data_IF_133572369245
#
_entry.id   IF_133572369245
#
_cell.length_a   1.000
_cell.length_b   1.000
_cell.length_c   1.000
_cell.angle_alpha   90.00
_cell.angle_beta   90.00
_cell.angle_gamma   90.00
#
_symmetry.space_group_name_H-M   'P 1'
#
loop_
_entity.id
_entity.type
_entity.pdbx_description
1 polymer ?
#
# COMPACT_ATOMS: atom_id res chain seq x y z
N UNK A 1 17.27 -1.62 16.73
CA UNK A 1 16.80 -2.69 16.23
C UNK A 1 17.88 -2.63 15.28
N UNK A 2 18.72 -3.94 15.32
CA UNK A 2 19.39 -4.03 14.02
C UNK A 2 18.89 -5.20 12.93
N UNK A 3 18.43 -4.81 12.19
CA UNK A 3 17.15 -6.14 11.04
C UNK A 3 18.18 -6.86 10.50
N UNK A 4 19.69 -6.88 10.36
CA UNK A 4 20.70 -8.20 10.07
C UNK A 4 19.97 -9.02 11.42
N UNK A 5 20.36 -8.50 11.91
CA UNK A 5 20.46 -9.90 13.40
C UNK A 5 18.64 -9.97 13.77
N UNK A 6 17.86 -9.35 13.38
CA UNK A 6 16.73 -9.80 13.64
C UNK A 6 16.13 -11.00 12.54
N UNK A 7 16.57 -10.69 11.28
CA UNK A 7 16.07 -11.59 10.08
C UNK A 7 17.35 -13.08 10.72
N UNK A 8 18.50 -12.58 10.95
CA UNK A 8 18.74 -14.15 11.65
C UNK A 8 18.29 -14.83 12.42
N UNK A 9 17.79 -14.25 13.95
CA UNK A 9 16.84 -14.78 15.52
C UNK A 9 15.42 -15.21 14.51
N UNK A 10 15.14 -14.76 13.15
CA UNK A 10 13.62 -15.10 12.63
C UNK A 10 13.90 -16.52 11.59
N UNK A 11 15.15 -16.70 10.89
CA UNK A 11 15.93 -17.76 10.14
C UNK A 11 15.89 -18.91 11.28
N UNK A 12 16.52 -18.39 12.38
CA UNK A 12 16.88 -19.87 13.40
C UNK A 12 15.49 -20.26 14.03
N UNK A 13 14.75 -19.66 14.75
CA UNK A 13 13.79 -19.42 15.25
C UNK A 13 12.67 -20.38 14.85
N UNK A 14 12.32 -20.21 13.06
CA UNK A 14 11.73 -20.46 12.29
C UNK A 14 11.93 -22.28 11.71
N UNK A 15 13.50 -22.28 11.59
CA UNK A 15 13.93 -23.51 11.49
C UNK A 15 13.84 -24.54 12.62
N UNK A 16 14.11 -24.28 13.68
CA UNK A 16 13.87 -24.37 15.16
C UNK A 16 12.44 -25.21 15.16
N UNK A 17 11.37 -24.57 14.90
CA UNK A 17 10.15 -24.77 15.07
C UNK A 17 9.43 -25.84 14.13
N UNK A 18 10.30 -25.76 12.48
CA UNK A 18 10.02 -26.58 11.76
C UNK A 18 10.59 -27.81 11.56
N UNK A 19 11.47 -27.88 13.00
CA UNK A 19 12.24 -28.74 12.99
C UNK A 19 12.19 -29.79 14.61
N UNK A 20 11.26 -29.28 15.27
CA UNK A 20 10.91 -29.71 16.41
C UNK A 20 8.78 -30.15 16.06
N UNK A 21 8.06 -29.60 15.36
CA UNK A 21 7.05 -29.82 14.83
C UNK A 21 7.00 -31.32 14.40
N UNK A 22 7.99 -31.44 13.16
CA UNK A 22 8.02 -32.49 12.34
C UNK A 22 8.17 -34.35 13.72
N UNK A 23 8.82 -34.03 14.53
CA UNK A 23 8.90 -34.93 15.83
C UNK A 23 9.78 -36.05 15.09
N UNK A 24 11.02 -35.80 14.43
CA UNK A 24 11.53 -36.76 13.90
C UNK A 24 12.32 -37.54 15.12
N UNK A 25 12.10 -38.69 15.15
CA UNK A 25 12.51 -39.47 16.53
C UNK A 25 14.36 -39.82 15.96
N UNK A 26 14.56 -40.16 14.75
CA UNK A 26 16.27 -39.91 14.15
C UNK A 26 16.53 -38.79 13.81
N UNK A 27 17.96 -38.70 14.63
CA UNK A 27 18.58 -37.42 14.68
C UNK A 27 18.97 -37.28 13.68
N UNK A 28 19.65 -38.24 12.88
CA UNK A 28 20.07 -38.21 11.54
C UNK A 28 19.18 -37.31 10.46
N UNK A 29 17.92 -37.71 10.51
CA UNK A 29 16.61 -37.13 9.49
C UNK A 29 16.99 -35.44 10.46
N UNK A 30 16.71 -35.44 11.37
CA UNK A 30 16.34 -34.08 11.73
C UNK A 30 17.44 -33.09 11.31
N UNK A 31 18.70 -33.42 11.24
CA UNK A 31 19.80 -32.78 10.89
C UNK A 31 19.68 -32.51 9.40
N UNK A 32 19.70 -33.50 8.30
CA UNK A 32 19.33 -33.48 7.43
C UNK A 32 18.51 -32.35 6.67
N UNK A 33 17.21 -32.73 7.68
CA UNK A 33 16.00 -31.68 7.15
C UNK A 33 16.21 -30.25 7.61
N UNK A 34 16.94 -30.07 8.84
CA UNK A 34 18.03 -28.75 9.15
C UNK A 34 18.84 -28.12 8.31
N UNK A 35 19.76 -28.92 7.54
CA UNK A 35 20.47 -28.57 6.74
C UNK A 35 19.70 -28.72 5.46
N UNK A 36 18.99 -28.82 5.17
CA UNK A 36 18.01 -28.51 3.99
C UNK A 36 17.33 -27.46 3.49
N UNK A 37 16.92 -27.55 4.79
CA UNK A 37 15.51 -26.10 5.24
C UNK A 37 16.67 -24.48 5.34
N UNK A 38 18.45 -24.67 5.67
CA UNK A 38 18.95 -24.02 6.27
C UNK A 38 19.89 -23.48 5.26
N UNK A 39 19.63 -24.18 4.29
CA UNK A 39 20.96 -23.90 2.98
C UNK A 39 20.68 -22.59 2.39
N UNK A 40 21.86 -22.36 1.89
CA UNK A 40 21.87 -20.91 1.44
C UNK A 40 21.44 -20.55 0.56
N UNK A 41 21.55 -21.55 -0.45
CA UNK A 41 21.28 -21.36 -2.05
C UNK A 41 20.27 -22.38 -2.99
N UNK A 42 19.74 -23.07 -1.63
CA UNK A 42 18.07 -23.60 -2.27
C UNK A 42 17.47 -24.24 -1.38
N UNK A 43 17.75 -23.86 0.03
CA UNK A 43 16.82 -23.63 1.54
C UNK A 43 16.23 -22.87 1.13
N UNK A 44 14.83 -22.43 2.20
CA UNK A 44 14.55 -22.11 2.16
C UNK A 44 14.45 -20.25 2.52
N UNK A 45 15.38 -20.15 3.25
CA UNK A 45 15.88 -18.76 3.43
C UNK A 45 17.02 -18.10 2.54
N UNK A 46 16.86 -17.29 1.79
CA UNK A 46 17.04 -16.86 0.67
C UNK A 46 18.50 -15.19 1.45
N UNK A 47 18.48 -15.34 2.71
CA UNK A 47 18.72 -13.99 3.44
C UNK A 47 18.38 -12.90 3.00
N UNK A 48 18.47 -11.59 4.13
CA UNK A 48 17.46 -10.81 4.31
C UNK A 48 18.05 -9.37 2.60
N UNK A 49 16.72 -9.73 2.45
CA UNK A 49 16.62 -8.44 0.87
C UNK A 49 16.51 -6.97 1.19
N UNK A 50 17.94 -5.87 1.49
CA UNK A 50 17.74 -4.59 1.17
C UNK A 50 17.30 -4.44 0.20
N UNK A 51 15.96 -3.48 0.25
CA UNK A 51 15.47 -2.58 -1.15
C UNK A 51 15.79 -1.58 -0.80
N UNK A 52 17.03 -0.84 -1.41
CA UNK A 52 17.11 0.60 -1.16
C UNK A 52 15.86 1.11 -2.69
N UNK A 53 15.13 2.62 -2.36
CA UNK A 53 14.54 2.82 -3.19
C UNK A 53 14.57 4.67 -3.30
N UNK A 54 15.10 5.31 -4.00
CA UNK A 54 15.33 6.55 -4.11
C UNK A 54 13.31 6.76 -3.50
N UNK A 55 13.17 8.49 -2.76
CA UNK A 55 11.83 8.22 -2.59
C UNK A 55 11.27 9.00 -4.06
N UNK A 56 9.58 9.19 -4.09
CA UNK A 56 8.74 9.63 -5.17
C UNK A 56 8.92 11.09 -5.36
N UNK A 57 9.01 11.79 -6.08
CA UNK A 57 9.29 13.37 -6.56
C UNK A 57 8.28 13.70 -5.70
N UNK A 58 7.89 14.88 -4.75
CA UNK A 58 7.08 15.44 -4.35
C UNK A 58 6.63 16.54 -5.55
N UNK A 59 5.52 16.70 -5.28
CA UNK A 59 4.75 17.71 -6.52
C UNK A 59 5.33 18.88 -5.84
N UNK A 60 5.02 19.67 -7.14
CA UNK A 60 5.15 21.52 -7.06
C UNK A 60 4.09 21.94 -6.90
N UNK A 61 4.00 23.13 -6.88
CA UNK A 61 2.99 23.93 -6.60
C UNK A 61 1.91 23.86 -7.63
N UNK A 62 0.42 24.04 -6.94
CA UNK A 62 -0.62 24.28 -8.27
C UNK A 62 -1.27 23.06 -8.12
N UNK A 63 -1.01 21.82 -7.59
CA UNK A 63 -2.15 20.49 -7.52
C UNK A 63 -3.40 20.83 -7.14
N UNK A 64 -3.10 21.90 -5.65
CA UNK A 64 -4.21 22.77 -4.58
C UNK A 64 -5.33 22.95 -5.39
N UNK A 65 -5.19 23.51 -6.99
CA UNK A 65 -6.37 24.18 -7.50
C UNK A 65 -7.20 23.07 -7.86
N UNK A 66 -6.43 21.73 -8.53
CA UNK A 66 -7.42 20.58 -8.64
C UNK A 66 -8.59 19.67 -7.75
N UNK A 67 -8.47 19.90 -6.49
CA UNK A 67 -8.59 19.13 -5.05
C UNK A 67 -9.61 20.48 -3.98
N UNK A 68 -10.61 20.16 -3.84
CA UNK A 68 -11.09 21.23 -2.94
C UNK A 68 -10.83 20.42 -1.70
N UNK A 69 -11.01 19.43 -1.67
CA UNK A 69 -10.71 18.22 -0.40
C UNK A 69 -9.11 18.26 -0.38
N UNK A 70 -8.98 19.09 0.39
CA UNK A 70 -6.95 19.24 1.13
C UNK A 70 -6.91 18.67 2.79
N UNK A 71 -5.99 17.81 3.26
CA UNK A 71 -5.49 17.84 3.64
C UNK A 71 -5.24 18.47 4.98
N UNK A 72 -5.26 18.42 6.37
CA UNK A 72 -4.78 19.67 7.17
C UNK A 72 -3.39 19.44 7.87
N UNK A 73 -3.34 18.38 7.63
CA UNK A 73 -1.76 18.11 8.42
C UNK A 73 -0.58 18.34 7.27
N UNK A 74 -0.82 19.00 6.60
CA UNK A 74 0.57 19.59 5.38
C UNK A 74 0.75 18.12 4.34
N UNK A 75 -0.06 17.65 4.12
CA UNK A 75 0.46 16.67 3.53
C UNK A 75 0.36 17.05 2.27
N UNK A 76 1.62 16.69 0.91
CA UNK A 76 1.94 17.40 -0.34
C UNK A 76 1.98 15.92 -1.31
N UNK A 77 1.27 15.49 -2.16
CA UNK A 77 1.19 14.32 -3.68
C UNK A 77 2.98 14.51 -3.82
N UNK A 78 2.87 12.89 -4.00
CA UNK A 78 3.62 12.87 -5.30
C UNK A 78 3.07 13.18 -6.84
N UNK A 79 4.59 14.07 -7.70
CA UNK A 79 4.50 14.38 -8.85
C UNK A 79 3.16 13.68 -9.50
N UNK A 80 3.29 12.21 -9.55
CA UNK A 80 2.44 11.56 -10.01
C UNK A 80 1.34 11.21 -10.19
N UNK A 81 0.67 11.77 -8.43
CA UNK A 81 -0.48 12.18 -7.70
C UNK A 81 -1.38 13.22 -8.52
N UNK A 82 -0.61 14.23 -8.00
CA UNK A 82 -0.85 15.61 -8.54
C UNK A 82 -1.31 15.17 -10.17
N UNK A 83 -0.36 14.93 -11.10
CA UNK A 83 -1.05 14.87 -12.40
C UNK A 83 -2.48 13.69 -12.36
N UNK A 84 -2.21 12.71 -11.53
CA UNK A 84 -3.43 12.45 -11.64
C UNK A 84 -5.05 12.90 -11.30
N UNK A 85 -4.49 13.78 -10.51
CA UNK A 85 -5.38 14.97 -10.30
C UNK A 85 -5.89 15.62 -11.03
N UNK A 86 -4.82 16.43 -11.78
CA UNK A 86 -5.46 17.37 -13.03
C UNK A 86 -6.23 16.73 -14.06
N UNK A 87 -6.53 15.32 -13.92
CA UNK A 87 -7.36 14.32 -14.94
C UNK A 87 -8.34 14.16 -14.49
N UNK A 88 -8.68 13.72 -13.14
CA UNK A 88 -9.52 13.16 -12.25
C UNK A 88 -10.54 14.11 -11.97
N UNK A 89 -10.13 15.32 -11.52
CA UNK A 89 -10.84 16.29 -11.28
C UNK A 89 -12.08 16.70 -11.89
N UNK A 90 -13.40 16.78 -11.23
CA UNK A 90 -14.32 17.37 -11.40
C UNK A 90 -15.07 18.63 -11.17
N UNK A 91 -14.40 18.82 -10.61
CA UNK A 91 -14.47 20.91 -10.40
C UNK A 91 -14.23 21.86 -11.32
N UNK A 92 -14.77 22.82 -11.12
CA UNK A 92 -15.06 23.65 -12.32
C UNK A 92 -15.34 23.21 -13.75
N UNK A 93 -16.48 22.30 -13.76
CA UNK A 93 -17.43 21.84 -14.89
C UNK A 93 -16.30 20.75 -15.72
N UNK A 94 -14.91 20.69 -14.73
CA UNK A 94 -13.92 19.81 -15.72
C UNK A 94 -14.83 18.19 -16.12
N UNK A 95 -14.74 17.36 -16.63
CA UNK A 95 -15.06 16.48 -17.19
C UNK A 95 -13.67 15.03 -16.85
N UNK A 96 -13.83 14.34 -15.68
CA UNK A 96 -12.86 13.69 -15.27
C UNK A 96 -12.28 12.56 -16.88
N UNK A 97 -11.11 12.46 -16.84
CA UNK A 97 -10.63 12.14 -18.34
C UNK A 97 -10.47 10.50 -17.64
N UNK A 98 -10.51 9.46 -18.22
CA UNK A 98 -9.75 8.28 -18.49
C UNK A 98 -8.15 8.06 -18.40
N UNK A 99 -7.88 7.45 -16.93
CA UNK A 99 -6.63 7.96 -16.17
C UNK A 99 -5.83 6.36 -16.12
N UNK A 100 -4.79 5.87 -16.66
CA UNK A 100 -3.99 4.91 -15.96
C UNK A 100 -2.94 5.15 -15.41
N UNK A 101 -2.77 4.55 -14.23
CA UNK A 101 -1.37 5.06 -13.47
C UNK A 101 -0.69 4.06 -13.19
N UNK A 102 0.57 4.24 -13.69
CA UNK A 102 1.61 3.09 -13.71
C UNK A 102 2.68 3.35 -13.28
N UNK A 103 2.59 3.37 -11.95
CA UNK A 103 3.75 3.60 -10.93
C UNK A 103 4.64 2.05 -9.79
N UNK A 104 5.81 2.51 -9.57
CA UNK A 104 6.04 1.04 -8.60
C UNK A 104 5.04 1.11 -7.81
N UNK A 105 5.51 -0.19 -6.92
CA UNK A 105 4.36 -0.64 -5.57
C UNK A 105 5.19 0.11 -4.71
N UNK A 106 4.05 0.54 -3.79
CA UNK A 106 4.06 1.31 -2.43
C UNK A 106 4.40 3.14 -3.04
N UNK A 107 4.39 3.28 -4.61
CA UNK A 107 4.15 4.56 -4.65
C UNK A 107 2.82 5.64 -4.32
N UNK A 108 1.65 5.03 -3.61
CA UNK A 108 0.49 5.65 -3.29
C UNK A 108 -0.61 5.68 -4.79
N UNK A 109 -0.48 4.92 -5.27
CA UNK A 109 -1.39 4.82 -6.51
C UNK A 109 -2.64 4.65 -6.04
N UNK A 110 -3.25 4.06 -5.05
CA UNK A 110 -4.61 4.47 -4.51
C UNK A 110 -4.31 5.96 -4.24
N UNK A 111 -3.82 6.77 -3.44
CA UNK A 111 -3.93 8.05 -3.64
C UNK A 111 -4.09 9.12 -4.66
N UNK A 112 -3.54 8.41 -5.84
CA UNK A 112 -3.73 9.36 -7.19
C UNK A 112 -5.55 9.46 -7.66
N UNK A 113 -6.41 8.43 -7.32
CA UNK A 113 -7.82 8.30 -7.67
C UNK A 113 -8.44 8.44 -6.54
N UNK A 114 -8.17 7.94 -5.58
CA UNK A 114 -9.11 8.34 -3.64
C UNK A 114 -9.01 9.99 -3.66
N UNK A 115 -8.77 10.58 -3.74
CA UNK A 115 -8.43 11.96 -3.25
C UNK A 115 -9.46 12.56 -4.49
N UNK A 116 -9.02 12.80 -5.96
CA UNK A 116 -10.22 13.33 -6.60
C UNK A 116 -12.03 12.19 -6.26
N UNK A 117 -12.17 11.23 -5.83
CA UNK A 117 -13.05 10.55 -5.56
C UNK A 117 -13.73 11.28 -4.70
N UNK A 118 -12.90 11.36 -3.68
CA UNK A 118 -13.73 11.81 -1.94
C UNK A 118 -13.87 13.17 -2.23
N UNK A 119 -13.43 14.02 -3.18
CA UNK A 119 -13.32 15.37 -3.33
C UNK A 119 -14.64 15.77 -4.48
N UNK A 120 -14.83 15.01 -5.22
CA UNK A 120 -15.91 14.87 -5.96
C UNK A 120 -17.86 14.62 -5.10
N UNK A 121 -17.26 13.18 -3.75
CA UNK A 121 -18.25 12.98 -2.81
C UNK A 121 -18.80 13.98 -2.10
N UNK A 122 -17.24 14.91 -1.88
CA UNK A 122 -17.49 16.36 -0.89
C UNK A 122 -18.26 17.28 -1.74
N UNK A 123 -17.88 17.36 -2.35
CA UNK A 123 -18.93 18.77 -3.60
C UNK A 123 -20.12 18.09 -4.03
N UNK A 124 -20.41 16.65 -4.48
CA UNK A 124 -22.01 16.43 -4.27
C UNK A 124 -22.62 16.00 -3.57
N UNK A 125 -22.56 16.31 -2.20
CA UNK A 125 -22.76 15.98 -0.70
C UNK A 125 -23.14 17.43 -0.11
N UNK A 126 -22.61 18.38 -0.56
CA UNK A 126 -22.66 19.93 -0.46
C UNK A 126 -23.81 20.27 -1.51
N UNK A 127 -23.95 20.24 -2.82
CA UNK A 127 -25.02 20.32 -3.46
C UNK A 127 -26.18 19.52 -3.32
N UNK A 128 -26.73 18.47 -2.38
CA UNK A 128 -27.40 18.00 -1.61
C UNK A 128 -27.38 16.70 -2.70
N UNK A 129 -26.82 16.61 -3.53
CA UNK A 129 -27.01 15.05 -4.20
C UNK A 129 -26.71 13.54 -3.64
N UNK A 130 -27.56 12.73 -3.09
CA UNK A 130 -27.38 11.50 -2.50
C UNK A 130 -27.28 10.53 -3.20
N UNK A 131 -26.70 8.96 -2.97
CA UNK A 131 -26.35 8.03 -3.91
C UNK A 131 -25.02 7.94 -4.20
N UNK A 132 -24.93 6.66 -4.61
CA UNK A 132 -23.28 5.99 -5.10
C UNK A 132 -22.77 6.82 -5.98
N UNK A 133 -21.27 7.58 -5.62
CA UNK A 133 -20.81 8.31 -6.84
C UNK A 133 -19.42 7.65 -7.14
N UNK A 134 -19.12 6.58 -6.70
CA UNK A 134 -18.22 6.22 -7.07
C UNK A 134 -17.76 4.29 -7.11
N UNK A 135 -17.30 3.62 -7.20
CA UNK A 135 -16.95 2.02 -7.06
C UNK A 135 -15.74 2.20 -7.00
N UNK A 136 -15.08 1.06 -5.96
CA UNK A 136 -13.88 0.41 -6.21
C UNK A 136 -13.62 -0.56 -6.60
N UNK A 137 -12.89 -1.03 -7.23
CA UNK A 137 -12.71 -2.64 -7.85
C UNK A 137 -11.33 -3.05 -7.95
N UNK A 138 -11.45 -4.50 -5.98
CA UNK A 138 -10.22 -4.66 -6.18
C UNK A 138 -9.86 -6.29 -6.03
N UNK A 139 -8.80 -6.52 -6.82
CA UNK A 139 -9.10 -8.23 -7.45
C UNK A 139 -9.42 -9.31 -6.03
N UNK A 140 -9.44 -8.87 -4.67
CA UNK A 140 -9.59 -9.91 -3.27
C UNK A 140 -10.30 -9.23 -2.19
N UNK A 141 -11.07 -10.02 -1.62
CA UNK A 141 -11.99 -9.62 -0.62
C UNK A 141 -10.72 -9.07 0.26
N UNK A 142 -9.75 -9.71 0.41
CA UNK A 142 -8.97 -9.01 1.85
C UNK A 142 -8.32 -7.86 1.66
N UNK A 143 -7.78 -7.32 -0.06
CA UNK A 143 -7.60 -5.75 -0.58
C UNK A 143 -8.49 -4.63 -0.16
N UNK A 144 -9.93 -5.40 -0.46
CA UNK A 144 -10.92 -4.97 -0.53
C UNK A 144 -11.17 -4.14 0.73
N UNK A 145 -11.21 -5.13 1.93
CA UNK A 145 -11.56 -4.75 3.65
C UNK A 145 -10.64 -4.19 4.03
N UNK A 146 -9.66 -4.15 3.73
CA UNK A 146 -8.05 -3.13 4.45
C UNK A 146 -8.37 -1.65 3.53
N UNK A 147 -8.56 -1.94 2.66
CA UNK A 147 -8.76 -0.32 1.71
C UNK A 147 -9.81 0.46 2.44
N UNK A 148 -11.08 -0.36 2.33
CA UNK A 148 -12.46 -0.08 3.01
C UNK A 148 -12.01 0.50 4.70
N UNK A 149 -11.43 -0.39 5.17
CA UNK A 149 -11.21 0.23 6.86
C UNK A 149 -9.89 1.96 6.45
N UNK A 150 -9.09 1.84 5.96
CA UNK A 150 -8.26 3.07 5.70
C UNK A 150 -9.09 4.35 5.17
N UNK A 151 -10.11 3.78 3.96
CA UNK A 151 -11.09 5.15 3.68
C UNK A 151 -11.79 5.86 4.89
N UNK A 152 -12.25 4.71 5.53
CA UNK A 152 -13.16 5.15 6.69
C UNK A 152 -12.14 5.66 7.56
N UNK A 153 -11.31 5.37 8.08
CA UNK A 153 -10.30 6.02 8.99
C UNK A 153 -9.71 8.08 8.41
N UNK A 154 -9.45 8.12 6.70
CA UNK A 154 -10.25 9.04 5.97
C UNK A 154 -10.69 9.95 5.97
N UNK A 155 -12.19 9.40 6.62
CA UNK A 155 -13.44 9.93 6.47
C UNK A 155 -14.07 10.82 7.79
N UNK A 156 -13.53 9.82 9.05
CA UNK A 156 -13.97 9.99 10.07
C UNK A 156 -13.01 11.04 10.81
N UNK A 157 -11.49 11.83 10.20
CA UNK A 157 -11.02 12.36 10.39
C UNK A 157 -10.89 13.51 9.85
N UNK A 158 -12.26 13.68 9.38
CA UNK A 158 -12.84 14.67 8.11
C UNK A 158 -14.23 15.46 8.98
N UNK A 159 -14.32 15.22 9.68
CA UNK A 159 -15.85 15.51 10.84
C UNK A 159 -14.79 16.79 11.96
#
# INVERSE_FOLDING_TARGET
MRPTLEAQGLKESLLQYLSTTYGLADEGVRKALHAFLGDETTGMFRGPYLRLRTPFSPAGDGWQQHLDWVRTDGWTPYAHQARAFARLTSKDGHVPEPTLVTTGTGSGKTESFLYPVLDHCARERAAGNSGVKAIFLYPMNALATDQAARINGLLADYD
#
